data_IF_929386049690
#
_entry.id   IF_929386049690
#
_cell.length_a   1.000
_cell.length_b   1.000
_cell.length_c   1.000
_cell.angle_alpha   90.00
_cell.angle_beta   90.00
_cell.angle_gamma   90.00
#
_symmetry.space_group_name_H-M   'P 1'
#
loop_
_entity.id
_entity.type
_entity.pdbx_description
1 polymer ?
#
# COMPACT_ATOMS: atom_id res chain seq x y z
N UNK A 1 31.27 38.66 -32.67
CA UNK A 1 32.74 38.87 -32.79
C UNK A 1 33.49 37.69 -32.67
N UNK A 2 34.01 36.91 -33.81
CA UNK A 2 35.03 36.46 -34.24
C UNK A 2 35.41 34.54 -33.26
N UNK A 3 35.70 33.91 -33.55
CA UNK A 3 36.42 33.10 -34.66
C UNK A 3 36.85 31.62 -34.81
N UNK A 4 36.00 30.19 -35.04
CA UNK A 4 36.76 30.09 -36.04
C UNK A 4 38.35 29.38 -35.74
N UNK A 5 38.70 28.30 -36.46
CA UNK A 5 39.33 27.33 -37.09
C UNK A 5 40.09 26.00 -36.02
N UNK A 6 39.40 24.67 -36.87
CA UNK A 6 39.52 24.14 -37.95
C UNK A 6 41.27 23.83 -38.02
N UNK A 7 41.14 22.41 -38.58
CA UNK A 7 42.49 21.74 -38.88
C UNK A 7 43.30 20.49 -38.56
N UNK A 8 43.04 19.55 -38.93
CA UNK A 8 43.16 18.59 -40.08
C UNK A 8 44.52 18.15 -40.50
N UNK A 9 45.36 17.18 -41.02
CA UNK A 9 45.75 15.81 -42.15
C UNK A 9 46.38 15.15 -40.54
N UNK A 10 46.38 13.88 -41.53
CA UNK A 10 46.64 12.74 -42.33
C UNK A 10 48.45 12.43 -42.51
N UNK A 11 48.34 11.29 -42.59
CA UNK A 11 50.01 10.91 -42.68
C UNK A 11 49.98 9.25 -43.09
N UNK A 12 50.08 8.53 -43.82
CA UNK A 12 49.97 7.47 -44.66
C UNK A 12 51.46 6.68 -44.58
N UNK A 13 51.64 5.28 -44.30
CA UNK A 13 52.99 4.65 -44.37
C UNK A 13 52.39 2.89 -44.49
N UNK A 14 52.67 2.85 -45.22
CA UNK A 14 52.60 1.08 -45.73
C UNK A 14 54.14 0.55 -45.60
N UNK A 15 54.54 -0.80 -45.42
CA UNK A 15 55.50 -1.43 -45.38
C UNK A 15 54.79 -3.21 -45.17
N UNK A 16 54.78 -3.50 -46.92
CA UNK A 16 54.93 -4.76 -47.46
C UNK A 16 56.64 -5.10 -46.73
N UNK A 17 56.29 -6.45 -46.59
CA UNK A 17 57.13 -7.59 -46.60
C UNK A 17 56.81 -8.67 -46.52
N UNK A 18 57.14 -9.80 -47.83
CA UNK A 18 57.31 -11.09 -48.00
C UNK A 18 58.02 -12.21 -47.53
N UNK A 19 57.61 -12.87 -47.06
CA UNK A 19 58.21 -14.84 -47.04
C UNK A 19 59.31 -14.89 -46.50
N UNK A 20 59.40 -16.25 -46.14
CA UNK A 20 59.41 -17.45 -46.86
C UNK A 20 58.48 -18.76 -46.54
N UNK A 21 58.26 -19.58 -47.16
CA UNK A 21 57.45 -20.86 -47.21
C UNK A 21 58.51 -22.18 -46.46
N UNK A 22 57.77 -22.47 -45.08
CA UNK A 22 58.37 -23.83 -44.75
C UNK A 22 57.65 -24.76 -44.20
N UNK A 23 57.82 -25.93 -45.25
CA UNK A 23 57.21 -27.42 -45.25
C UNK A 23 56.55 -28.47 -44.45
N UNK A 24 55.81 -28.99 -44.22
CA UNK A 24 55.32 -29.34 -44.12
C UNK A 24 56.02 -31.00 -42.82
N UNK A 25 54.69 -31.09 -41.97
CA UNK A 25 55.50 -32.46 -41.03
C UNK A 25 53.70 -33.12 -40.31
N UNK A 26 53.45 -33.44 -41.11
CA UNK A 26 51.92 -34.48 -40.50
C UNK A 26 52.07 -35.18 -39.44
N UNK A 27 51.33 -34.73 -38.31
CA UNK A 27 51.69 -35.82 -37.10
C UNK A 27 50.04 -35.87 -36.87
N UNK A 28 49.46 -37.02 -37.25
CA UNK A 28 48.29 -37.77 -36.98
C UNK A 28 48.25 -37.87 -35.51
N UNK A 29 47.12 -37.25 -34.75
CA UNK A 29 47.37 -36.94 -33.17
C UNK A 29 45.82 -37.63 -33.22
N UNK A 30 45.74 -38.90 -32.79
CA UNK A 30 44.22 -39.33 -32.35
C UNK A 30 43.63 -38.44 -31.40
N UNK A 31 42.40 -37.36 -31.34
CA UNK A 31 42.28 -36.65 -30.69
C UNK A 31 40.49 -37.23 -29.71
N UNK A 32 40.86 -38.18 -28.99
CA UNK A 32 39.89 -38.38 -28.28
C UNK A 32 38.65 -37.67 -27.95
N UNK A 33 37.74 -37.29 -28.44
CA UNK A 33 36.82 -36.76 -27.90
C UNK A 33 36.00 -37.24 -27.01
N UNK A 34 36.52 -36.81 -25.32
CA UNK A 34 35.30 -36.98 -24.30
C UNK A 34 34.06 -36.31 -24.47
N UNK A 35 33.13 -36.75 -24.58
CA UNK A 35 31.76 -35.88 -25.06
C UNK A 35 31.25 -35.90 -23.59
N UNK A 36 31.90 -35.07 -22.52
CA UNK A 36 31.48 -34.54 -21.55
C UNK A 36 29.73 -34.37 -22.18
N UNK A 37 28.68 -35.39 -21.29
CA UNK A 37 27.24 -35.36 -21.65
C UNK A 37 27.16 -34.12 -20.14
N UNK A 38 27.18 -32.96 -20.38
CA UNK A 38 26.16 -32.10 -19.16
C UNK A 38 24.90 -32.76 -19.14
N UNK A 39 24.91 -33.66 -18.37
CA UNK A 39 23.41 -33.63 -17.50
C UNK A 39 22.81 -32.47 -16.82
N UNK A 40 22.13 -31.71 -18.10
CA UNK A 40 20.75 -30.60 -17.68
C UNK A 40 19.65 -30.96 -16.77
N UNK A 41 20.45 -30.54 -15.35
CA UNK A 41 19.10 -31.32 -14.39
C UNK A 41 17.90 -30.41 -15.03
N UNK A 42 16.91 -31.33 -14.66
CA UNK A 42 15.29 -30.55 -15.39
C UNK A 42 15.54 -29.01 -14.23
N UNK A 43 15.06 -28.49 -15.28
CA UNK A 43 14.85 -26.92 -14.70
C UNK A 43 13.90 -26.85 -14.12
N UNK A 44 14.25 -26.21 -12.59
CA UNK A 44 13.35 -26.32 -11.72
C UNK A 44 12.45 -24.93 -12.11
N UNK A 45 11.26 -25.49 -12.55
CA UNK A 45 10.60 -24.88 -12.73
C UNK A 45 9.93 -23.77 -11.22
N UNK A 46 10.10 -22.43 -11.63
CA UNK A 46 9.79 -21.48 -11.07
C UNK A 46 8.76 -21.12 -10.43
N UNK A 47 8.33 -21.77 -9.18
CA UNK A 47 6.87 -21.32 -8.85
C UNK A 47 6.08 -20.37 -9.07
N UNK A 48 5.10 -20.38 -9.49
CA UNK A 48 4.31 -19.06 -9.96
C UNK A 48 4.67 -18.13 -9.13
N UNK A 49 5.30 -17.06 -9.51
CA UNK A 49 5.13 -15.42 -8.43
C UNK A 49 3.79 -15.10 -8.38
N UNK A 50 3.82 -15.32 -7.05
CA UNK A 50 2.11 -14.58 -6.32
C UNK A 50 1.91 -13.22 -6.16
N UNK A 51 0.87 -12.88 -6.63
CA UNK A 51 1.20 -11.40 -6.06
C UNK A 51 -0.04 -11.02 -5.26
N UNK A 52 -0.42 -9.36 -4.71
CA UNK A 52 -1.86 -9.35 -3.81
C UNK A 52 -1.69 -7.88 -4.30
N UNK A 53 -2.71 -7.77 -4.39
CA UNK A 53 -3.72 -6.29 -4.48
C UNK A 53 -4.53 -5.97 -3.33
N UNK A 54 -3.70 -4.86 -2.61
CA UNK A 54 -4.42 -4.08 -1.21
C UNK A 54 -5.00 -2.73 -1.94
N UNK A 55 -6.07 -2.60 -1.25
CA UNK A 55 -7.00 -0.89 -1.78
C UNK A 55 -7.02 -0.55 -0.29
N UNK A 56 -6.67 0.79 -0.01
CA UNK A 56 -7.19 1.51 1.04
C UNK A 56 -8.08 2.37 0.42
N UNK A 57 -9.48 2.59 1.33
CA UNK A 57 -10.18 3.75 0.77
C UNK A 57 -11.04 3.87 1.95
N UNK A 58 -11.11 5.48 2.91
CA UNK A 58 -12.13 6.17 3.22
C UNK A 58 -13.51 5.69 2.70
N UNK A 59 -14.52 5.00 3.25
CA UNK A 59 -15.48 5.10 2.44
C UNK A 59 -16.66 6.63 2.53
N UNK A 60 -16.38 7.12 3.51
CA UNK A 60 -16.89 8.22 3.62
C UNK A 60 -18.86 7.66 4.06
N UNK A 61 -18.49 6.64 4.89
CA UNK A 61 -20.09 5.80 4.84
C UNK A 61 -20.95 6.17 5.95
N UNK A 62 -20.33 7.10 6.82
CA UNK A 62 -21.22 7.94 8.20
C UNK A 62 -21.74 9.02 7.51
N UNK A 63 -23.04 9.32 7.40
CA UNK A 63 -23.34 9.91 6.30
C UNK A 63 -23.70 11.78 7.45
N UNK A 64 -23.80 11.81 8.89
CA UNK A 64 -23.66 12.54 9.75
C UNK A 64 -22.27 13.51 9.62
N UNK A 65 -21.06 12.76 9.00
CA UNK A 65 -19.95 12.84 9.23
C UNK A 65 -19.71 14.07 8.17
N UNK A 66 -20.42 15.16 7.19
CA UNK A 66 -20.67 15.38 6.23
C UNK A 66 -20.39 14.52 4.83
N UNK A 67 -20.90 13.45 5.06
CA UNK A 67 -20.88 12.05 3.93
C UNK A 67 -22.05 12.05 2.70
N UNK A 68 -22.64 12.85 3.14
CA UNK A 68 -24.02 13.35 2.58
C UNK A 68 -24.04 13.06 0.95
N UNK A 69 -23.38 14.21 0.73
CA UNK A 69 -23.07 14.13 -1.00
C UNK A 69 -21.90 13.21 -1.58
N UNK A 70 -21.80 12.45 -1.00
CA UNK A 70 -20.21 11.30 -1.35
C UNK A 70 -20.44 10.06 -1.98
N UNK A 71 -22.25 9.98 -2.12
CA UNK A 71 -22.48 8.76 -3.03
C UNK A 71 -23.70 7.50 -2.47
N UNK A 72 -24.18 7.04 -2.42
CA UNK A 72 -25.51 6.28 -1.96
C UNK A 72 -24.58 5.15 -1.27
N UNK A 73 -25.25 4.33 -0.02
CA UNK A 73 -24.19 2.86 -0.02
C UNK A 73 -24.29 2.01 -0.73
N UNK A 74 -25.31 2.19 -1.78
CA UNK A 74 -25.01 1.27 -3.31
C UNK A 74 -24.11 1.68 -3.84
N UNK A 75 -23.73 3.22 -4.38
CA UNK A 75 -22.53 3.43 -5.35
C UNK A 75 -21.32 3.34 -4.47
N UNK A 76 -21.08 3.08 -3.46
CA UNK A 76 -20.51 2.62 -2.40
C UNK A 76 -19.65 1.16 -2.29
N UNK A 77 -20.40 0.63 -2.49
CA UNK A 77 -20.71 -0.92 -2.66
C UNK A 77 -20.07 -1.52 -4.12
N UNK A 78 -20.79 -1.12 -5.09
CA UNK A 78 -20.76 -0.80 -6.33
C UNK A 78 -19.00 -0.43 -6.51
N UNK A 79 -18.41 0.82 -5.86
CA UNK A 79 -17.26 0.96 -6.32
C UNK A 79 -16.44 -0.13 -5.82
N UNK A 80 -16.66 -0.81 -4.80
CA UNK A 80 -15.49 -1.83 -3.68
C UNK A 80 -15.63 -2.94 -4.98
N UNK A 81 -16.98 -3.50 -5.66
CA UNK A 81 -16.93 -4.66 -6.54
C UNK A 81 -16.33 -4.30 -7.91
N UNK A 82 -16.04 -3.27 -8.19
CA UNK A 82 -15.48 -2.61 -9.57
C UNK A 82 -14.30 -2.92 -9.47
N UNK A 83 -13.65 -2.45 -7.80
CA UNK A 83 -12.01 -2.13 -7.44
C UNK A 83 -11.73 -3.72 -7.64
N UNK A 84 -12.99 -4.68 -7.24
CA UNK A 84 -12.47 -6.24 -6.78
C UNK A 84 -12.29 -6.49 -8.36
N UNK A 85 -12.86 -6.23 -8.92
CA UNK A 85 -13.64 -7.01 -10.77
C UNK A 85 -12.38 -6.63 -11.49
N UNK A 86 -11.97 -5.54 -11.87
CA UNK A 86 -11.53 -4.91 -12.72
C UNK A 86 -10.23 -4.50 -12.16
N UNK A 87 -9.86 -4.20 -10.86
CA UNK A 87 -8.59 -3.64 -11.01
C UNK A 87 -7.69 -5.00 -9.75
N UNK A 88 -8.85 -5.97 -9.78
CA UNK A 88 -7.85 -7.14 -8.83
C UNK A 88 -7.53 -7.05 -7.84
N UNK A 89 -7.96 -6.52 -6.93
CA UNK A 89 -8.12 -5.93 -5.26
C UNK A 89 -8.65 -7.33 -5.02
N UNK A 90 -7.63 -7.73 -3.56
CA UNK A 90 -8.03 -8.78 -3.22
C UNK A 90 -8.34 -8.69 -1.78
N UNK A 91 -7.54 -7.70 -1.01
CA UNK A 91 -7.51 -6.76 0.01
C UNK A 91 -7.93 -5.89 0.18
N UNK A 92 -9.08 -5.18 1.25
CA UNK A 92 -9.45 -4.25 1.39
C UNK A 92 -9.42 -3.40 3.02
N UNK A 93 -8.63 -2.14 2.95
CA UNK A 93 -8.57 -1.44 4.20
C UNK A 93 -9.34 -0.27 4.12
N UNK A 94 -10.67 -0.98 4.61
CA UNK A 94 -11.71 0.30 4.97
C UNK A 94 -11.72 1.38 5.84
N UNK A 95 -12.03 2.70 6.16
CA UNK A 95 -12.36 3.16 7.09
C UNK A 95 -13.90 4.08 6.60
N UNK A 96 -14.36 4.32 7.82
CA UNK A 96 -15.58 5.21 7.93
C UNK A 96 -16.85 4.19 7.18
N UNK A 97 -17.06 2.97 7.26
CA UNK A 97 -17.75 1.95 6.61
C UNK A 97 -18.68 1.34 7.98
N UNK A 98 -19.52 1.55 7.48
CA UNK A 98 -21.03 0.89 8.08
C UNK A 98 -20.77 -0.53 8.06
N UNK A 99 -21.27 -1.87 9.01
CA UNK A 99 -21.19 -2.82 9.57
C UNK A 99 -22.50 -3.71 8.19
N UNK A 100 -23.21 -3.14 8.22
CA UNK A 100 -24.62 -3.85 7.80
C UNK A 100 -24.02 -3.73 5.94
N UNK A 101 -23.53 -2.28 5.45
CA UNK A 101 -22.97 -2.14 4.34
C UNK A 101 -21.53 -3.26 3.85
N UNK A 102 -20.70 -3.41 4.56
CA UNK A 102 -19.94 -4.57 5.28
C UNK A 102 -20.40 -5.64 4.81
N UNK A 103 -21.17 -6.12 5.31
CA UNK A 103 -21.83 -7.34 4.83
C UNK A 103 -22.63 -7.24 3.62
N UNK A 104 -23.35 -6.55 3.37
CA UNK A 104 -24.18 -6.62 1.69
C UNK A 104 -22.63 -6.60 1.40
N UNK A 105 -21.84 -5.97 0.94
CA UNK A 105 -20.88 -6.12 0.07
C UNK A 105 -19.96 -7.49 0.03
N UNK A 106 -19.89 -7.83 1.04
CA UNK A 106 -19.27 -9.57 1.48
C UNK A 106 -20.03 -10.27 0.62
N UNK A 107 -21.21 -10.32 1.06
CA UNK A 107 -22.22 -10.97 0.45
C UNK A 107 -22.57 -11.02 -1.56
N UNK A 108 -22.34 -9.76 -2.04
CA UNK A 108 -22.48 -9.60 -3.47
C UNK A 108 -21.39 -9.74 -4.25
N UNK A 109 -20.04 -10.04 -3.01
CA UNK A 109 -18.42 -10.78 -3.27
C UNK A 109 -18.19 -12.20 -3.64
N UNK A 110 -19.31 -12.55 -2.75
CA UNK A 110 -19.44 -14.19 -2.60
C UNK A 110 -18.82 -14.70 -1.02
N UNK A 111 -19.00 -16.39 -0.98
CA UNK A 111 -18.54 -16.83 -0.32
C UNK A 111 -17.43 -17.03 0.37
N UNK A 112 -16.38 -16.26 -0.88
CA UNK A 112 -14.94 -16.76 -0.29
C UNK A 112 -14.64 -15.49 -0.13
N UNK A 113 -15.23 -14.54 0.15
CA UNK A 113 -14.67 -13.15 1.12
C UNK A 113 -15.02 -13.34 2.63
N UNK A 114 -14.01 -12.91 3.29
CA UNK A 114 -13.84 -12.45 4.52
C UNK A 114 -13.78 -11.20 5.19
N UNK A 115 -14.26 -10.75 6.47
CA UNK A 115 -14.60 -9.69 6.75
C UNK A 115 -13.70 -9.77 8.15
N UNK A 116 -13.31 -8.66 8.70
CA UNK A 116 -13.26 -8.41 10.26
C UNK A 116 -13.73 -6.69 10.45
N UNK A 117 -14.20 -6.70 11.71
CA UNK A 117 -14.70 -5.27 11.13
C UNK A 117 -14.22 -4.74 13.11
N UNK A 118 -13.68 -3.53 12.96
CA UNK A 118 -13.63 -2.88 14.57
C UNK A 118 -14.23 -1.48 14.74
N UNK A 119 -15.27 -1.40 15.54
CA UNK A 119 -16.10 -0.62 15.51
C UNK A 119 -15.56 0.88 16.19
N UNK A 120 -15.76 2.09 15.72
CA UNK A 120 -15.66 3.25 16.43
C UNK A 120 -16.39 3.42 17.46
N UNK A 121 -15.93 3.93 18.38
CA UNK A 121 -16.55 4.20 20.13
C UNK A 121 -16.14 6.08 20.25
N UNK A 122 -17.60 6.17 21.03
CA UNK A 122 -16.85 8.12 21.35
C UNK A 122 -17.10 7.51 22.78
N UNK A 123 -16.39 8.90 23.10
CA UNK A 123 -16.19 8.63 25.24
C UNK A 123 -16.50 10.55 25.18
N UNK A 124 -17.74 9.99 26.07
CA UNK A 124 -18.16 11.05 26.95
C UNK A 124 -17.48 11.66 27.93
N UNK A 125 -17.75 13.14 28.12
CA UNK A 125 -17.22 13.72 29.69
C UNK A 125 -17.55 12.87 30.50
N UNK A 126 -18.11 12.07 30.97
CA UNK A 126 -18.21 10.93 31.96
C UNK A 126 -17.77 9.81 32.36
N UNK A 127 -16.66 9.90 30.90
CA UNK A 127 -16.04 8.60 30.84
C UNK A 127 -16.73 7.46 30.19
N UNK A 128 -18.26 7.47 29.95
CA UNK A 128 -19.23 6.48 29.00
C UNK A 128 -18.28 6.33 27.82
N UNK A 129 -18.46 5.26 27.43
CA UNK A 129 -18.06 5.18 26.11
C UNK A 129 -19.50 4.14 24.97
N UNK A 130 -19.63 4.65 23.81
CA UNK A 130 -20.74 4.39 22.85
C UNK A 130 -20.10 4.02 21.86
N UNK A 131 -20.67 2.89 21.14
CA UNK A 131 -20.66 2.52 19.89
C UNK A 131 -20.84 3.88 18.50
N UNK A 132 -20.20 4.13 18.18
CA UNK A 132 -20.71 4.87 16.98
C UNK A 132 -21.58 4.11 15.94
N UNK A 133 -22.26 4.73 15.45
CA UNK A 133 -23.47 4.27 14.96
C UNK A 133 -23.51 4.60 13.05
N UNK A 134 -23.78 4.33 12.38
CA UNK A 134 -24.24 5.52 11.17
C UNK A 134 -25.82 5.27 10.98
N UNK A 135 -26.16 6.54 10.44
CA UNK A 135 -27.31 7.38 10.74
C UNK A 135 -28.76 6.22 9.53
N UNK A 136 -28.10 5.85 8.47
CA UNK A 136 -29.47 4.43 7.91
C UNK A 136 -29.84 3.67 8.14
N UNK A 137 -31.51 3.28 7.79
CA UNK A 137 -31.59 2.24 8.76
C UNK A 137 -31.12 0.31 7.83
N UNK A 138 -30.27 -0.07 8.98
CA UNK A 138 -29.33 -1.44 8.65
C UNK A 138 -28.08 -1.37 8.50
N UNK A 139 -27.34 0.05 8.44
CA UNK A 139 -26.36 0.09 8.39
C UNK A 139 -25.14 0.01 9.36
N UNK A 140 -25.97 -0.16 10.99
CA UNK A 140 -25.23 -0.61 12.06
C UNK A 140 -24.24 0.42 12.73
N UNK A 141 -23.16 -0.47 13.32
CA UNK A 141 -21.62 0.51 13.82
C UNK A 141 -21.34 1.14 12.51
N UNK A 142 -20.36 2.05 12.98
CA UNK A 142 -19.55 2.73 11.74
C UNK A 142 -17.68 1.94 12.62
N UNK A 143 -16.75 2.29 11.44
CA UNK A 143 -15.61 1.42 12.05
C UNK A 143 -14.53 1.89 10.99
N UNK A 144 -13.36 0.95 11.07
CA UNK A 144 -12.70 0.61 10.01
C UNK A 144 -12.57 -1.11 9.64
N UNK A 145 -12.41 -1.98 8.18
CA UNK A 145 -12.45 -2.94 7.74
C UNK A 145 -11.61 -3.43 7.62
N UNK A 146 -10.73 -4.86 7.61
CA UNK A 146 -10.62 -5.32 6.82
C UNK A 146 -11.59 -6.57 5.52
N UNK A 147 -11.41 -6.64 4.35
CA UNK A 147 -12.32 -7.02 3.33
C UNK A 147 -11.29 -7.77 2.43
N UNK A 148 -11.27 -9.35 2.38
CA UNK A 148 -10.18 -10.11 1.83
C UNK A 148 -11.02 -11.27 0.99
N UNK A 149 -10.36 -11.53 0.02
CA UNK A 149 -10.96 -12.55 -0.95
C UNK A 149 -10.26 -13.93 -0.04
N UNK A 150 -9.44 -14.00 0.33
CA UNK A 150 -8.45 -14.94 1.37
C UNK A 150 -9.03 -14.77 2.76
N UNK A 151 -8.61 -15.82 3.62
CA UNK A 151 -9.08 -16.51 5.37
C UNK A 151 -7.75 -15.38 5.64
N UNK A 152 -8.51 -14.83 6.63
CA UNK A 152 -7.64 -13.89 7.57
C UNK A 152 -7.53 -14.64 9.14
N UNK A 153 -6.58 -14.71 9.57
CA UNK A 153 -5.99 -14.93 10.78
C UNK A 153 -5.33 -14.48 11.50
N UNK A 154 -5.19 -14.19 12.81
CA UNK A 154 -4.35 -13.83 14.07
C UNK A 154 -5.07 -11.71 13.95
N UNK A 155 -5.89 -12.15 13.65
CA UNK A 155 -6.55 -10.72 13.91
C UNK A 155 -6.50 -9.99 15.15
N UNK A 156 -6.23 -8.66 15.42
CA UNK A 156 -5.63 -8.37 16.47
C UNK A 156 -6.06 -6.80 16.01
N UNK A 157 -6.38 -6.04 17.59
CA UNK A 157 -6.96 -4.77 17.41
C UNK A 157 -5.41 -4.25 18.13
N UNK A 158 -5.10 -3.07 17.29
CA UNK A 158 -3.76 -2.70 17.78
C UNK A 158 -4.20 -1.07 18.87
N UNK A 159 -3.50 -1.84 20.18
CA UNK A 159 -3.78 -0.04 20.67
C UNK A 159 -2.78 0.76 20.78
N UNK A 160 -3.74 1.88 20.78
CA UNK A 160 -3.24 3.08 20.68
C UNK A 160 -3.89 4.45 21.30
N UNK A 161 -2.77 5.61 21.31
CA UNK A 161 -3.42 6.62 22.20
C UNK A 161 -4.79 7.31 21.65
N UNK A 162 -5.94 7.37 22.35
CA UNK A 162 -6.93 7.89 22.19
C UNK A 162 -7.45 8.84 22.42
N UNK A 163 -8.53 10.19 22.54
CA UNK A 163 -8.84 11.09 23.16
C UNK A 163 -9.71 10.56 24.33
N UNK A 164 -9.26 11.36 25.52
CA UNK A 164 -9.98 11.71 26.45
C UNK A 164 -11.26 11.54 26.55
N UNK A 165 -12.06 12.71 25.67
CA UNK A 165 -13.20 13.40 25.13
C UNK A 165 -13.17 12.64 23.81
N UNK A 166 -13.94 12.82 23.14
CA UNK A 166 -14.12 12.14 21.33
C UNK A 166 -14.45 11.12 21.31
N UNK A 167 -13.78 11.18 19.45
CA UNK A 167 -13.98 10.36 18.94
C UNK A 167 -12.89 9.02 18.69
N UNK A 168 -12.70 7.84 19.14
CA UNK A 168 -11.76 6.94 19.54
C UNK A 168 -11.73 5.95 18.05
N UNK A 169 -10.99 5.98 16.92
CA UNK A 169 -10.88 5.49 16.09
C UNK A 169 -10.17 4.13 16.36
N UNK A 170 -9.17 3.21 15.36
CA UNK A 170 -8.45 2.54 15.70
C UNK A 170 -7.81 1.67 14.17
N UNK A 171 -7.38 0.64 15.29
CA UNK A 171 -5.92 0.03 14.16
C UNK A 171 -6.29 -1.00 14.03
N UNK A 172 -6.48 -2.13 13.17
CA UNK A 172 -6.75 -3.57 12.85
C UNK A 172 -6.08 -4.18 11.80
N UNK A 173 -4.97 -5.65 12.46
CA UNK A 173 -4.32 -6.29 12.26
C UNK A 173 -4.93 -7.48 11.80
N UNK A 174 -4.70 -8.11 10.93
CA UNK A 174 -4.73 -9.42 10.34
C UNK A 174 -3.42 -9.66 9.34
N UNK A 175 -3.58 -11.19 9.60
CA UNK A 175 -2.63 -12.23 8.36
C UNK A 175 -3.47 -12.86 7.52
N UNK A 176 -3.02 -12.65 5.91
CA UNK A 176 -3.60 -13.12 4.71
C UNK A 176 -3.52 -14.64 4.68
N UNK A 177 -3.68 -15.57 5.37
CA UNK A 177 -3.07 -16.69 5.70
C UNK A 177 -2.21 -17.45 4.08
N UNK A 178 -2.93 -17.39 3.39
CA UNK A 178 -2.87 -18.55 1.94
C UNK A 178 -1.25 -17.18 1.50
N UNK A 179 -0.96 -15.86 1.82
CA UNK A 179 -0.20 -15.21 1.41
C UNK A 179 0.98 -15.09 2.48
N UNK A 180 0.45 -15.58 3.65
CA UNK A 180 1.78 -15.08 4.53
C UNK A 180 2.02 -13.83 4.72
N UNK A 181 1.43 -12.61 4.43
CA UNK A 181 1.14 -11.65 4.24
C UNK A 181 0.57 -11.04 5.68
N UNK A 182 1.18 -10.15 6.88
CA UNK A 182 0.27 -9.12 7.43
C UNK A 182 -0.25 -8.07 6.85
N UNK A 183 -1.44 -7.62 7.33
CA UNK A 183 -2.14 -6.63 6.60
C UNK A 183 -2.62 -5.55 8.14
N UNK A 184 -2.59 -4.50 8.13
CA UNK A 184 -3.06 -3.54 9.13
C UNK A 184 -3.90 -2.39 8.28
N UNK A 185 -4.91 -2.04 8.55
CA UNK A 185 -5.89 -1.25 8.45
C UNK A 185 -5.57 0.09 9.34
N UNK A 186 -5.60 1.34 9.54
CA UNK A 186 -5.65 2.79 10.51
C UNK A 186 -6.73 3.46 10.07
N UNK A 187 -7.31 3.90 10.75
CA UNK A 187 -7.78 5.26 10.66
C UNK A 187 -7.63 6.08 11.92
N UNK A 188 -6.79 7.29 11.97
CA UNK A 188 -6.14 8.15 12.66
C UNK A 188 -6.57 9.31 13.20
N UNK A 189 -7.21 9.82 14.38
CA UNK A 189 -7.41 10.52 15.12
C UNK A 189 -6.76 12.21 14.20
N UNK A 190 -7.49 13.02 14.21
CA UNK A 190 -7.36 14.42 13.79
C UNK A 190 -7.16 15.51 14.95
N UNK A 191 -6.32 16.35 14.46
CA UNK A 191 -6.01 17.44 15.01
C UNK A 191 -7.42 17.81 15.88
N UNK A 192 -7.62 17.98 16.98
CA UNK A 192 -8.59 18.76 18.14
C UNK A 192 -9.99 17.21 18.09
N UNK A 193 -9.61 16.54 17.75
CA UNK A 193 -10.45 15.06 18.09
C UNK A 193 -10.41 14.49 19.43
N UNK A 194 -9.45 15.06 20.45
CA UNK A 194 -9.58 15.44 21.94
C UNK A 194 -10.42 16.20 22.17
N UNK A 195 -11.42 16.66 22.61
CA UNK A 195 -12.28 17.34 23.02
C UNK A 195 -12.16 18.07 24.82
N UNK A 196 -11.32 17.48 25.28
CA UNK A 196 -10.90 17.72 26.85
C UNK A 196 -9.85 18.28 27.02
N UNK A 197 -8.83 18.01 25.57
CA UNK A 197 -7.19 18.32 25.82
C UNK A 197 -7.34 18.87 23.87
N UNK A 198 -7.51 19.79 23.38
CA UNK A 198 -8.12 19.65 21.72
C UNK A 198 -6.40 20.36 21.64
N UNK A 199 -5.37 20.51 22.16
CA UNK A 199 -4.11 20.50 21.60
C UNK A 199 -3.05 19.52 21.69
N UNK A 200 -3.66 18.41 21.87
CA UNK A 200 -2.42 17.22 22.13
C UNK A 200 -2.70 16.66 20.40
N UNK A 201 -1.26 16.28 20.27
CA UNK A 201 -1.46 15.54 19.01
C UNK A 201 -1.25 14.02 19.27
N UNK A 202 -2.45 13.00 19.00
CA UNK A 202 -2.10 11.94 18.84
C UNK A 202 -1.79 10.58 17.92
N UNK A 203 -1.64 11.54 16.82
CA UNK A 203 -1.37 10.71 15.94
C UNK A 203 0.04 10.42 15.17
N UNK A 204 0.76 10.95 16.46
CA UNK A 204 2.49 10.68 16.78
C UNK A 204 2.17 8.89 17.46
N UNK A 205 1.88 9.20 18.07
CA UNK A 205 1.52 7.65 19.44
C UNK A 205 1.20 6.59 18.27
N UNK A 206 -0.16 6.81 17.61
CA UNK A 206 -1.13 6.16 16.72
C UNK A 206 -0.51 6.00 15.58
N UNK A 207 0.53 5.97 14.85
CA UNK A 207 1.60 6.05 14.33
C UNK A 207 2.81 5.13 14.52
N UNK A 208 3.49 5.70 15.86
CA UNK A 208 4.14 4.27 16.54
C UNK A 208 3.66 3.39 16.57
N UNK A 209 2.13 3.14 17.13
CA UNK A 209 1.59 1.59 17.47
C UNK A 209 1.31 0.81 16.25
N UNK A 210 1.15 1.42 15.19
CA UNK A 210 0.78 0.87 13.56
C UNK A 210 2.27 0.37 13.56
N UNK A 211 3.58 1.26 13.28
CA UNK A 211 4.54 1.09 12.79
C UNK A 211 5.04 -0.34 13.71
N UNK A 212 4.70 -0.53 14.89
CA UNK A 212 5.10 -1.71 15.95
C UNK A 212 4.56 -2.67 15.44
N UNK A 213 3.61 -2.53 14.74
CA UNK A 213 2.57 -3.81 14.44
C UNK A 213 2.85 -4.57 13.69
N UNK A 214 3.49 -3.94 12.91
CA UNK A 214 4.15 -4.49 11.63
C UNK A 214 5.58 -5.12 11.12
N UNK A 215 5.95 -6.18 11.40
CA UNK A 215 7.30 -6.61 11.93
C UNK A 215 7.73 -6.86 10.61
N UNK A 216 7.19 -6.92 9.35
CA UNK A 216 7.96 -7.55 8.28
C UNK A 216 7.04 -8.43 7.41
N UNK A 217 7.27 -8.33 5.88
CA UNK A 217 5.93 -8.80 5.12
C UNK A 217 4.86 -8.25 4.90
N UNK A 218 4.59 -7.51 4.82
CA UNK A 218 3.10 -6.48 5.73
C UNK A 218 3.28 -5.63 4.52
N UNK A 219 1.56 -5.44 4.22
CA UNK A 219 1.12 -4.01 4.11
C UNK A 219 0.21 -3.37 4.88
N UNK A 220 0.72 -1.97 4.55
CA UNK A 220 -0.25 -1.37 6.10
C UNK A 220 -0.93 0.29 5.63
N UNK A 221 -1.60 0.76 5.88
CA UNK A 221 -2.11 1.89 6.01
C UNK A 221 -3.35 2.50 6.37
N UNK A 222 -4.04 3.15 5.09
CA UNK A 222 -5.17 3.61 5.71
C UNK A 222 -5.60 5.26 5.54
N UNK A 223 -6.46 5.40 5.93
CA UNK A 223 -6.68 7.11 6.52
C UNK A 223 -5.86 7.79 7.76
N UNK A 224 -4.68 7.97 7.26
CA UNK A 224 -3.85 8.85 8.79
C UNK A 224 -3.91 9.91 9.09
N UNK A 225 -4.91 10.39 8.46
CA UNK A 225 -5.48 12.29 8.27
C UNK A 225 -4.34 13.67 8.90
N UNK A 226 -2.83 12.71 8.05
CA UNK A 226 -1.85 13.48 8.29
C UNK A 226 -1.32 13.72 6.79
N UNK A 227 -0.24 15.21 6.19
CA UNK A 227 -0.32 15.31 4.82
C UNK A 227 1.48 14.18 5.13
N UNK A 228 2.23 13.76 3.99
CA UNK A 228 3.55 13.00 3.96
C UNK A 228 4.54 14.01 4.70
N UNK A 229 5.49 13.60 5.63
CA UNK A 229 6.59 14.51 6.11
C UNK A 229 7.44 15.40 5.21
N UNK A 230 7.42 16.43 4.93
CA UNK A 230 8.22 17.67 4.36
C UNK A 230 8.97 18.78 5.20
N UNK A 231 9.37 19.19 4.37
CA UNK A 231 10.16 20.53 5.34
C UNK A 231 9.53 21.71 5.46
N UNK A 232 8.50 21.68 4.61
CA UNK A 232 7.67 23.09 4.67
C UNK A 232 6.05 22.49 5.71
N UNK A 233 6.09 21.17 5.57
CA UNK A 233 4.98 20.30 6.65
C UNK A 233 4.92 20.61 8.24
N UNK A 234 4.74 21.47 9.25
CA UNK A 234 4.67 21.60 10.33
C UNK A 234 4.19 19.79 11.40
N UNK A 235 3.58 19.65 11.09
CA UNK A 235 3.23 18.27 11.21
C UNK A 235 4.01 17.07 11.38
N UNK A 236 5.48 17.17 10.37
CA UNK A 236 6.48 15.97 10.10
C UNK A 236 7.27 15.86 11.30
N UNK A 237 7.24 16.11 12.22
CA UNK A 237 8.03 15.59 13.36
C UNK A 237 6.58 14.27 13.88
N UNK A 238 5.70 14.30 13.43
CA UNK A 238 4.43 13.20 13.97
C UNK A 238 5.13 11.69 13.51
N UNK A 239 6.27 11.49 12.44
CA UNK A 239 6.49 10.32 11.44
C UNK A 239 7.11 10.09 12.20
N UNK A 240 7.34 8.52 12.55
CA UNK A 240 8.11 7.68 13.05
C UNK A 240 9.43 7.31 11.97
N UNK A 241 10.22 7.01 12.49
CA UNK A 241 11.42 6.89 11.63
C UNK A 241 11.37 5.26 10.59
N UNK A 242 10.69 4.54 10.75
CA UNK A 242 9.68 3.30 10.06
C UNK A 242 9.57 3.52 8.79
N UNK A 243 8.31 4.32 8.85
CA UNK A 243 7.71 4.48 7.33
C UNK A 243 8.45 5.32 6.55
N UNK A 244 8.39 5.29 5.38
CA UNK A 244 9.40 5.93 4.15
C UNK A 244 10.89 5.46 4.56
N UNK A 245 11.37 4.52 5.47
CA UNK A 245 12.93 4.24 5.53
C UNK A 245 12.65 1.97 5.43
N UNK A 246 12.36 1.86 5.87
CA UNK A 246 12.17 0.57 5.67
C UNK A 246 10.62 -0.09 5.12
N UNK A 247 9.84 0.50 5.04
CA UNK A 247 8.63 0.45 4.23
C UNK A 247 8.49 1.36 3.07
N UNK A 248 8.32 1.35 1.62
CA UNK A 248 8.36 1.90 0.79
C UNK A 248 6.36 2.14 0.49
N UNK A 249 6.32 3.90 0.95
CA UNK A 249 4.69 4.26 0.18
C UNK A 249 4.22 3.74 -1.08
N UNK A 250 3.66 3.45 -1.43
CA UNK A 250 2.30 2.84 -2.42
C UNK A 250 3.18 3.83 -3.68
N UNK A 251 2.93 5.83 -3.71
CA UNK A 251 2.92 6.43 -4.54
C UNK A 251 4.42 7.15 -4.62
N UNK A 252 5.24 6.53 -3.28
CA UNK A 252 6.60 7.04 -3.15
C UNK A 252 7.32 7.07 -4.72
N UNK A 253 7.85 7.71 -5.25
CA UNK A 253 8.84 8.07 -6.38
C UNK A 253 9.96 7.31 -6.30
N UNK A 254 10.71 7.63 -5.45
CA UNK A 254 11.87 7.25 -5.28
C UNK A 254 12.50 7.37 -3.45
N UNK A 255 13.50 7.21 -2.94
CA UNK A 255 13.43 6.86 -1.19
C UNK A 255 13.44 7.50 -0.49
N UNK A 256 13.74 8.86 -0.87
CA UNK A 256 14.03 10.56 -0.64
C UNK A 256 12.52 10.81 -0.85
N UNK A 257 11.37 10.70 -2.03
CA UNK A 257 10.81 11.66 -2.21
C UNK A 257 9.43 11.02 -0.88
N UNK A 258 8.40 12.38 -0.61
CA UNK A 258 7.73 12.31 0.53
C UNK A 258 6.62 12.53 -0.30
N UNK A 259 6.92 12.90 -1.14
CA UNK A 259 5.19 13.57 -2.37
C UNK A 259 4.63 12.46 -2.64
N UNK A 260 3.17 12.92 -2.79
CA UNK A 260 2.71 11.68 -3.62
C UNK A 260 1.24 12.11 -3.95
N UNK A 261 1.00 12.00 -5.05
CA UNK A 261 -0.86 11.97 -5.24
C UNK A 261 -2.27 12.26 -3.97
N UNK A 262 -2.34 13.45 -4.18
CA UNK A 262 -3.65 13.53 -3.68
C UNK A 262 -4.48 12.34 -3.29
N UNK A 263 -4.99 12.12 -2.27
CA UNK A 263 -5.72 11.17 -1.61
C UNK A 263 -7.41 11.64 -1.32
N UNK A 264 -7.70 12.84 -1.11
CA UNK A 264 -8.88 13.35 -0.76
C UNK A 264 -9.19 14.56 -1.38
N UNK A 265 -10.58 14.92 -1.87
CA UNK A 265 -10.70 16.38 -2.95
C UNK A 265 -10.27 17.61 -2.37
N UNK A 266 -9.39 17.93 -0.87
CA UNK A 266 -9.07 18.84 -0.43
C UNK A 266 -7.66 19.34 -1.69
N UNK A 267 -7.52 17.99 -1.84
CA UNK A 267 -5.83 18.19 -2.28
C UNK A 267 -4.83 17.73 -1.84
N UNK A 268 -4.92 17.28 -0.46
CA UNK A 268 -4.54 16.50 0.32
C UNK A 268 -3.89 14.93 0.30
N UNK A 269 -3.03 14.55 0.22
CA UNK A 269 -2.66 13.28 0.65
C UNK A 269 -2.80 12.66 2.35
N UNK A 270 -3.58 12.05 2.28
CA UNK A 270 -3.72 11.48 3.58
C UNK A 270 -4.07 9.99 4.12
N UNK A 271 -4.48 9.60 2.61
CA UNK A 271 -4.30 7.96 2.49
C UNK A 271 -3.21 7.79 2.41
N UNK A 272 -2.70 6.18 2.88
CA UNK A 272 -1.51 5.63 2.65
C UNK A 272 -1.47 4.12 2.25
N UNK A 273 -0.71 3.62 1.69
CA UNK A 273 -0.61 1.82 1.53
C UNK A 273 1.54 2.15 1.92
N UNK A 274 1.78 1.64 3.23
CA UNK A 274 3.33 1.09 2.97
C UNK A 274 3.17 -0.38 3.08
N UNK A 275 4.18 -0.49 2.20
CA UNK A 275 4.54 -2.03 2.57
C UNK A 275 6.31 -2.12 2.22
N UNK A 276 7.32 -3.76 2.64
CA UNK A 276 8.55 -3.98 2.83
C UNK A 276 8.61 -5.04 1.57
N UNK A 277 7.32 -4.77 1.14
CA UNK A 277 7.32 -6.24 -0.66
C UNK A 277 7.85 -6.06 -1.70
N UNK A 278 8.38 -6.50 -2.50
CA UNK A 278 8.44 -5.43 -3.86
C UNK A 278 7.39 -5.09 -4.31
N UNK A 279 6.97 -3.74 -4.98
CA UNK A 279 5.85 -2.95 -5.59
C UNK A 279 6.08 -3.38 -6.48
N UNK A 280 4.74 -3.96 -7.50
CA UNK A 280 4.70 -4.32 -8.94
C UNK A 280 4.28 -2.90 -9.29
N UNK A 281 2.95 -2.25 -8.56
CA UNK A 281 2.27 -1.03 -9.02
C UNK A 281 1.59 -0.44 -7.87
N UNK A 282 1.47 1.15 -8.19
CA UNK A 282 0.71 1.87 -7.45
C UNK A 282 -0.66 2.74 -7.81
N UNK A 283 -1.61 3.17 -7.90
CA UNK A 283 -2.25 3.83 -8.18
C UNK A 283 -3.57 4.42 -7.36
N UNK A 284 -3.63 5.72 -7.72
CA UNK A 284 -4.85 6.43 -7.33
C UNK A 284 -5.86 6.51 -8.20
N UNK A 285 -7.26 6.43 -7.71
CA UNK A 285 -8.50 6.31 -8.55
C UNK A 285 -9.16 7.10 -7.56
N UNK A 286 -10.96 7.83 -8.15
CA UNK A 286 -11.88 8.46 -7.72
C UNK A 286 -12.59 7.73 -7.69
N UNK A 287 -13.67 7.02 -7.02
CA UNK A 287 -14.95 6.18 -6.70
C UNK A 287 -15.78 6.74 -7.60
N UNK A 288 -16.03 7.91 -7.35
CA UNK A 288 -17.11 8.57 -7.64
C UNK A 288 -18.07 8.95 -6.17
N UNK A 289 -17.88 7.93 -5.20
CA UNK A 289 -18.48 7.59 -4.06
C UNK A 289 -18.30 7.66 -2.70
N UNK A 290 -16.94 8.64 -2.65
CA UNK A 290 -15.66 9.30 -1.67
C UNK A 290 -15.70 10.44 -1.80
N UNK A 291 -15.34 11.60 -0.68
CA UNK A 291 -14.66 12.46 -0.82
C UNK A 291 -12.88 12.17 -0.62
N UNK A 292 -12.70 10.75 -0.18
CA UNK A 292 -11.37 10.05 -0.65
C UNK A 292 -11.24 9.58 -1.84
N UNK A 293 -10.31 9.08 -2.22
CA UNK A 293 -9.66 8.65 -3.80
C UNK A 293 -8.81 7.13 -3.07
N UNK A 294 -9.83 6.51 -3.95
CA UNK A 294 -9.04 4.71 -3.85
C UNK A 294 -7.38 5.07 -3.95
N UNK A 295 -6.57 4.33 -2.75
CA UNK A 295 -5.21 3.70 -3.60
C UNK A 295 -4.82 2.71 -3.20
N UNK A 296 -4.21 1.93 -4.73
CA UNK A 296 -4.46 0.47 -4.54
C UNK A 296 -2.94 -0.04 -4.93
N UNK A 297 -2.21 -0.68 -4.03
CA UNK A 297 -0.92 -1.31 -4.35
C UNK A 297 -1.45 -2.30 -4.52
N UNK A 298 -0.31 -2.75 -5.86
CA UNK A 298 0.29 -4.18 -6.50
C UNK A 298 1.75 -4.66 -5.60
N UNK A 299 1.83 -5.69 -4.79
CA UNK A 299 2.93 -6.33 -4.69
C UNK A 299 3.42 -7.38 -4.87
N UNK A 300 4.46 -7.99 -5.08
CA UNK A 300 5.20 -9.43 -5.10
C UNK A 300 5.05 -10.03 -3.85
N UNK A 301 4.44 -11.35 -3.44
CA UNK A 301 4.49 -12.00 -2.19
C UNK A 301 4.89 -13.00 -2.16
N UNK A 302 5.78 -13.60 -3.40
CA UNK A 302 6.51 -14.78 -3.24
C UNK A 302 7.14 -14.59 -4.59
#
# INVERSE_FOLDING_TARGET
MFRTSSASAAGSGGSRWRGPVAVAAALLGLVTAVASAQLSGPARSAAPRRTLTVATWNMCGVEQWNCRSTGSPTAKRNALEAMASRSGARVFFLQEVCAGDLDRVRADLGASWHTEFRPYTWRGVTGRTTTVRCAGAGQGAAGVALLSAYRLSAVEPVESRQPAVGLRRGILCATVADQGVRVCTAHLSRPGDDRAHPDWELRDDQLKALAAAVPGRTVYGGDLNTDPPGPRDPDSWIWPAGPYRAQRECDQASASSRSGRPTHVSGHKIDYLFSDLPRLDCSVRGTGASDHYALLLRVRTR
#
